data_IF_747453318114
#
_entry.id   IF_747453318114
#
_cell.length_a   1.000
_cell.length_b   1.000
_cell.length_c   1.000
_cell.angle_alpha   90.00
_cell.angle_beta   90.00
_cell.angle_gamma   90.00
#
_symmetry.space_group_name_H-M   'P 1'
#
loop_
_entity.id
_entity.type
_entity.pdbx_description
1 polymer ?
#
# COMPACT_ATOMS: atom_id res chain seq x y z
N UNK A 1 2.25 4.54 8.62
CA UNK A 1 3.47 3.64 8.38
C UNK A 1 3.76 3.10 10.07
N UNK A 2 3.82 3.52 11.38
CA UNK A 2 4.43 3.29 12.68
C UNK A 2 4.23 1.62 13.19
N UNK A 3 3.22 1.01 12.14
CA UNK A 3 2.92 -0.23 12.69
C UNK A 3 3.80 -1.09 11.62
N UNK A 4 4.18 -0.60 10.42
CA UNK A 4 5.13 -1.51 9.45
C UNK A 4 6.27 -0.80 10.43
N UNK A 5 6.92 0.10 10.53
CA UNK A 5 8.26 0.12 11.37
C UNK A 5 8.28 -0.52 12.78
N UNK A 6 7.28 -0.60 13.61
CA UNK A 6 7.24 -1.40 14.80
C UNK A 6 7.74 -3.05 14.04
N UNK A 7 6.49 -3.72 12.97
CA UNK A 7 7.02 -5.14 12.21
C UNK A 7 8.50 -5.34 12.20
N UNK A 8 9.54 -3.76 11.65
CA UNK A 8 10.23 -4.26 11.46
C UNK A 8 11.43 -4.48 13.00
N UNK A 9 10.97 -3.58 13.78
CA UNK A 9 11.65 -3.83 15.36
C UNK A 9 11.37 -4.67 15.60
N UNK A 10 10.05 -5.46 15.68
CA UNK A 10 9.85 -6.77 16.49
C UNK A 10 10.40 -8.13 15.30
N UNK A 11 11.15 -7.62 14.52
CA UNK A 11 11.99 -8.55 13.34
C UNK A 11 10.72 -9.50 12.76
N UNK A 12 9.74 -9.04 12.88
CA UNK A 12 8.22 -9.67 11.75
C UNK A 12 8.62 -9.44 10.62
N UNK A 13 9.77 -8.51 9.68
CA UNK A 13 9.51 -8.19 8.70
C UNK A 13 10.96 -7.51 8.63
N UNK A 14 11.93 -7.46 7.53
CA UNK A 14 13.43 -6.83 7.15
C UNK A 14 12.47 -5.13 7.33
N UNK A 15 13.96 -4.61 7.72
CA UNK A 15 14.30 -3.15 7.35
C UNK A 15 13.57 -2.72 6.49
N UNK A 16 14.33 -2.71 5.01
CA UNK A 16 13.87 -2.89 4.19
C UNK A 16 12.69 -3.38 3.37
N UNK A 17 12.11 -4.26 3.94
CA UNK A 17 10.80 -4.65 3.59
C UNK A 17 9.23 -3.34 4.38
N UNK A 18 9.83 -3.46 5.18
CA UNK A 18 9.31 -2.33 6.09
C UNK A 18 9.02 -0.97 5.34
N UNK A 19 10.39 -0.33 4.83
CA UNK A 19 10.70 0.52 3.69
C UNK A 19 10.09 1.15 2.35
N UNK A 20 10.20 -0.18 1.97
CA UNK A 20 9.37 -0.73 1.06
C UNK A 20 7.84 -0.72 0.96
N UNK A 21 7.21 -1.37 2.05
CA UNK A 21 5.69 -1.11 2.49
C UNK A 21 5.27 0.25 3.14
N UNK A 22 6.10 1.07 3.51
CA UNK A 22 6.10 2.28 4.06
C UNK A 22 5.91 3.56 2.79
N UNK A 23 6.52 3.05 1.75
CA UNK A 23 7.00 3.65 0.32
C UNK A 23 5.55 3.44 -0.06
N UNK A 24 4.75 2.41 -0.27
CA UNK A 24 3.79 1.85 -1.28
C UNK A 24 2.13 2.56 -0.02
N UNK A 25 2.62 2.73 0.85
CA UNK A 25 1.57 2.83 2.05
C UNK A 25 1.46 4.58 1.59
N UNK A 26 2.43 5.36 1.49
CA UNK A 26 2.31 6.96 1.02
C UNK A 26 1.81 6.90 0.04
N UNK A 27 1.51 6.36 -0.88
CA UNK A 27 1.23 5.88 -2.29
C UNK A 27 -0.03 6.14 -2.62
N UNK A 28 -0.43 5.03 -1.73
CA UNK A 28 -1.92 4.57 -1.76
C UNK A 28 -2.62 5.84 -0.88
N UNK A 29 -2.01 6.67 0.23
CA UNK A 29 -2.71 7.19 0.54
C UNK A 29 -2.98 8.71 -0.10
N UNK A 30 -1.86 9.09 -0.92
CA UNK A 30 -1.91 10.08 -1.78
C UNK A 30 -2.92 9.58 -3.17
N UNK A 31 -3.38 8.29 -3.90
CA UNK A 31 -4.24 8.01 -4.49
C UNK A 31 -5.92 8.34 -3.45
N UNK A 32 -6.04 7.81 -2.66
CA UNK A 32 -6.95 8.00 -1.62
C UNK A 32 -7.38 9.08 -2.13
N UNK A 33 -6.36 10.16 -1.50
CA UNK A 33 -6.72 11.52 -0.66
C UNK A 33 -6.95 12.26 -1.97
N UNK A 34 -6.63 11.87 -3.27
CA UNK A 34 -6.88 12.55 -4.56
C UNK A 34 -8.44 12.29 -4.98
N UNK A 35 -8.95 11.07 -5.08
CA UNK A 35 -10.08 10.63 -5.08
C UNK A 35 -10.88 11.37 -3.89
N UNK A 36 -10.66 11.20 -3.02
CA UNK A 36 -11.85 11.63 -1.87
C UNK A 36 -11.89 13.37 -2.15
N UNK A 37 -10.56 14.21 -2.33
CA UNK A 37 -11.23 15.18 -2.96
C UNK A 37 -11.68 15.64 -4.22
N UNK A 38 -11.48 14.89 -5.00
CA UNK A 38 -12.57 14.60 -6.41
C UNK A 38 -13.81 14.61 -5.88
N UNK A 39 -14.45 13.40 -5.09
CA UNK A 39 -15.45 13.54 -4.90
C UNK A 39 -15.89 14.49 -3.79
N UNK A 40 -15.51 15.10 -2.58
CA UNK A 40 -15.76 16.08 -1.65
C UNK A 40 -16.65 17.66 -3.35
N UNK A 41 -15.29 17.56 -4.24
CA UNK A 41 -15.82 18.57 -4.90
C UNK A 41 -17.02 18.51 -5.83
N UNK A 42 -17.20 17.51 -6.24
CA UNK A 42 -18.54 17.21 -6.63
C UNK A 42 -19.88 16.58 -5.85
N UNK A 43 -20.05 17.15 -4.49
CA UNK A 43 -21.01 16.80 -3.90
C UNK A 43 -21.00 15.50 -3.10
N UNK A 44 -19.97 14.77 -3.81
CA UNK A 44 -20.32 12.84 -3.39
C UNK A 44 -19.50 13.00 -2.06
N UNK A 45 -20.32 11.62 -1.09
CA UNK A 45 -19.98 11.16 -0.04
C UNK A 45 -18.52 10.62 -0.44
N UNK A 46 -17.32 10.84 0.77
CA UNK A 46 -15.82 10.53 0.52
C UNK A 46 -16.06 8.87 0.75
N UNK A 47 -15.48 7.98 -0.27
CA UNK A 47 -15.54 6.33 -0.09
C UNK A 47 -13.77 5.90 -0.11
N UNK A 48 -13.74 4.78 -0.04
CA UNK A 48 -12.28 3.98 -0.04
C UNK A 48 -12.17 3.74 -1.58
N UNK A 49 -13.55 3.56 -2.18
CA UNK A 49 -13.89 2.71 -2.98
C UNK A 49 -13.38 3.19 -4.68
N UNK A 50 -12.37 3.03 -5.33
CA UNK A 50 -12.31 2.91 -6.55
C UNK A 50 -12.86 2.35 -7.71
N UNK A 51 -13.14 2.84 -8.79
CA UNK A 51 -13.32 1.28 -10.20
C UNK A 51 -12.20 1.85 -10.89
N UNK A 52 -11.58 0.60 -11.62
CA UNK A 52 -10.33 0.90 -12.00
C UNK A 52 -10.80 2.09 -13.42
N UNK A 53 -12.07 2.06 -13.96
CA UNK A 53 -12.23 3.21 -14.88
C UNK A 53 -11.94 4.50 -14.22
N UNK A 54 -12.20 4.85 -13.30
CA UNK A 54 -11.95 6.14 -12.93
C UNK A 54 -10.54 6.48 -12.63
N UNK A 55 -9.20 5.57 -12.73
CA UNK A 55 -8.27 5.31 -12.50
C UNK A 55 -7.37 6.31 -13.99
N UNK A 56 -6.69 6.86 -13.74
CA UNK A 56 -5.97 7.39 -15.26
C UNK A 56 -4.84 6.21 -15.39
N UNK A 57 -4.55 5.95 -16.83
CA UNK A 57 -3.48 5.09 -17.25
C UNK A 57 -2.34 4.58 -16.13
N UNK A 58 -1.70 5.79 -15.79
CA UNK A 58 -0.55 6.03 -14.70
C UNK A 58 -1.10 5.82 -13.58
N UNK A 59 -1.73 6.07 -13.09
CA UNK A 59 -2.08 5.60 -11.46
C UNK A 59 -2.92 4.06 -11.60
N UNK A 60 -3.08 3.54 -12.21
CA UNK A 60 -3.65 2.20 -12.38
C UNK A 60 -2.26 1.35 -12.76
N UNK A 61 -1.00 1.43 -13.30
CA UNK A 61 -0.27 1.20 -13.32
C UNK A 61 0.71 1.26 -12.27
N UNK A 62 0.93 2.39 -11.47
CA UNK A 62 1.35 2.32 -9.88
C UNK A 62 0.85 2.12 -8.94
N UNK A 63 -0.25 1.92 -9.10
CA UNK A 63 -1.65 1.05 -8.40
C UNK A 63 -1.03 -0.77 -8.57
N UNK A 64 -0.94 -1.13 -9.34
CA UNK A 64 -0.44 -2.44 -9.56
C UNK A 64 0.83 -2.66 -9.10
N UNK A 65 2.37 -1.64 -9.49
CA UNK A 65 3.05 -1.70 -8.88
C UNK A 65 3.47 -2.00 -7.56
N UNK A 66 2.36 -1.04 -6.36
CA UNK A 66 2.43 -1.42 -5.51
C UNK A 66 1.58 -2.74 -4.55
N UNK A 67 1.05 -3.09 -5.74
CA UNK A 67 0.18 -4.67 -5.31
C UNK A 67 1.04 -5.48 -5.62
N UNK A 68 2.46 -5.46 -6.41
CA UNK A 68 3.07 -6.72 -6.89
C UNK A 68 4.03 -6.52 -5.53
N UNK A 69 4.61 -5.21 -5.08
CA UNK A 69 5.69 -4.81 -3.97
C UNK A 69 5.00 -5.34 -2.83
N UNK A 70 3.73 -5.40 -2.86
CA UNK A 70 3.04 -5.80 -1.47
C UNK A 70 3.15 -7.54 -1.34
N UNK A 71 3.02 -7.79 -2.18
CA UNK A 71 2.67 -9.54 -3.07
C UNK A 71 3.86 -10.09 -2.58
N UNK A 72 5.15 -9.66 -2.78
CA UNK A 72 6.75 -9.71 -2.93
C UNK A 72 6.97 -10.11 -1.62
N UNK A 73 6.60 -8.84 -0.47
CA UNK A 73 6.88 -8.73 0.86
C UNK A 73 6.09 -9.95 1.40
N UNK A 74 5.13 -9.88 1.45
CA UNK A 74 4.39 -11.11 1.95
C UNK A 74 4.21 -12.70 1.72
N UNK A 75 5.44 -12.73 0.29
CA UNK A 75 5.76 -14.38 0.06
C UNK A 75 7.46 -14.41 0.78
N UNK A 76 7.53 -13.46 0.88
CA UNK A 76 9.13 -13.23 1.79
C UNK A 76 9.13 -13.17 3.59
N UNK A 77 8.16 -12.74 4.08
CA UNK A 77 7.65 -12.48 5.63
C UNK A 77 6.87 -14.13 5.48
N UNK A 78 6.05 -14.49 4.79
CA UNK A 78 5.21 -16.15 4.82
C UNK A 78 6.46 -17.15 4.85
N UNK A 79 7.80 -16.88 4.16
CA UNK A 79 9.07 -17.23 4.26
C UNK A 79 9.75 -17.10 5.51
N UNK A 80 9.90 -16.21 6.02
CA UNK A 80 10.64 -16.27 6.96
C UNK A 80 9.99 -16.86 8.30
N UNK A 81 9.05 -16.81 8.49
CA UNK A 81 7.97 -17.79 9.17
C UNK A 81 8.13 -19.20 9.08
N UNK A 82 8.46 -19.85 8.29
CA UNK A 82 8.57 -21.12 7.85
C UNK A 82 10.22 -21.28 8.01
N UNK A 83 10.99 -20.30 7.82
CA UNK A 83 12.49 -20.73 8.84
C UNK A 83 12.65 -20.51 9.68
N UNK A 84 11.85 -20.04 10.60
CA UNK A 84 11.71 -19.68 12.05
C UNK A 84 11.65 -20.95 13.47
N UNK A 85 11.97 -22.07 12.30
CA UNK A 85 11.76 -23.50 13.94
C UNK A 85 12.90 -24.22 13.89
#
# INVERSE_FOLDING_TARGET
PTRLEAAAQAGAVTDRDARTLCDVFAMLQRLRMTHQVEQIATGRTPGDIVTMSELSPLNRSLLADGLREIAAVRRRVGNLGLTGV
#
